data_IF_239491469200
#
_entry.id   IF_239491469200
#
_cell.length_a   1.000
_cell.length_b   1.000
_cell.length_c   1.000
_cell.angle_alpha   90.00
_cell.angle_beta   90.00
_cell.angle_gamma   90.00
#
_symmetry.space_group_name_H-M   'P 1'
#
loop_
_entity.id
_entity.type
_entity.pdbx_description
1 polymer ?
#
# COMPACT_ATOMS: atom_id res chain seq x y z
N UNK A 1 -7.67 -9.44 5.94
CA UNK A 1 -7.15 -8.01 6.93
C UNK A 1 -6.31 -7.97 5.82
N UNK A 2 -5.95 -6.55 6.17
CA UNK A 2 -4.98 -5.83 5.25
C UNK A 2 -3.99 -5.36 6.45
N UNK A 3 -2.56 -5.19 6.28
CA UNK A 3 -1.67 -5.12 7.33
C UNK A 3 -0.45 -4.10 6.39
N UNK A 4 0.11 -3.21 7.03
CA UNK A 4 1.04 -2.32 6.37
C UNK A 4 2.22 -3.41 6.34
N UNK A 5 2.92 -3.11 5.36
CA UNK A 5 4.51 -3.88 4.94
C UNK A 5 5.04 -2.65 4.29
N UNK A 6 6.75 -3.54 4.43
CA UNK A 6 7.67 -2.62 3.63
C UNK A 6 8.31 -3.20 2.13
N UNK A 7 7.94 -2.36 1.08
CA UNK A 7 8.14 -2.54 -0.33
C UNK A 7 9.94 -2.76 -0.22
N UNK A 8 10.28 -3.88 -0.73
CA UNK A 8 11.66 -4.52 -0.80
C UNK A 8 12.22 -3.80 -2.43
N UNK A 9 11.53 -3.02 -2.73
CA UNK A 9 12.17 -2.36 -3.75
C UNK A 9 12.78 -0.85 -3.68
N UNK A 10 11.49 0.04 -2.77
CA UNK A 10 11.78 1.36 -2.58
C UNK A 10 11.79 1.39 -1.07
N UNK A 11 11.81 0.61 -0.32
CA UNK A 11 11.81 0.94 0.80
C UNK A 11 10.86 1.44 1.74
N UNK A 12 10.19 2.03 1.25
CA UNK A 12 8.89 2.28 1.66
C UNK A 12 7.45 1.85 1.57
N UNK A 13 6.97 2.28 2.75
CA UNK A 13 5.36 1.79 3.24
C UNK A 13 4.59 0.86 2.25
N UNK A 14 4.41 -0.16 1.87
CA UNK A 14 3.61 -0.83 1.22
C UNK A 14 2.26 -1.41 2.19
N UNK A 15 1.43 -2.43 1.81
CA UNK A 15 0.85 -3.06 2.11
C UNK A 15 0.40 -4.58 1.90
N UNK A 16 -0.08 -5.90 2.19
CA UNK A 16 -0.60 -6.92 1.65
C UNK A 16 -2.01 -7.54 2.49
N UNK A 17 -2.85 -8.49 1.70
CA UNK A 17 -4.18 -8.92 2.19
C UNK A 17 -4.63 -8.13 0.22
N UNK A 18 -6.09 -8.04 0.16
CA UNK A 18 -7.24 -8.18 -0.21
C UNK A 18 -7.62 -6.54 -1.03
N UNK A 19 -6.88 -5.91 -0.51
CA UNK A 19 -6.67 -4.46 -0.76
C UNK A 19 -8.06 -3.16 -0.57
N UNK A 20 -9.25 -3.89 -0.04
CA UNK A 20 -10.54 -3.35 0.90
C UNK A 20 -10.32 -2.58 2.43
N UNK A 21 -9.17 -2.27 2.57
CA UNK A 21 -8.69 -2.01 3.96
C UNK A 21 -7.38 -1.04 3.89
N UNK A 22 -6.76 -1.03 2.61
CA UNK A 22 -5.88 -0.13 2.34
C UNK A 22 -5.51 1.37 3.12
N UNK A 23 -7.01 1.81 2.70
CA UNK A 23 -7.38 3.71 3.47
C UNK A 23 -7.01 3.33 4.91
N UNK A 24 -7.19 2.34 5.28
CA UNK A 24 -7.01 2.30 6.84
C UNK A 24 -5.42 2.26 7.33
N UNK A 25 -5.06 1.72 6.50
CA UNK A 25 -3.84 1.09 6.57
C UNK A 25 -2.78 2.56 6.22
N UNK A 26 -3.36 3.13 5.53
CA UNK A 26 -2.51 4.10 5.10
C UNK A 26 -3.20 5.79 5.59
N UNK A 27 -3.94 5.06 6.53
CA UNK A 27 -4.48 6.42 6.95
C UNK A 27 -3.15 7.58 8.05
N UNK A 28 -2.59 6.99 8.93
CA UNK A 28 -1.78 6.67 9.72
C UNK A 28 -0.44 7.19 8.68
N UNK A 29 -0.23 7.02 7.70
CA UNK A 29 0.89 6.82 6.49
C UNK A 29 1.04 8.26 5.81
N UNK A 30 1.78 9.10 5.78
CA UNK A 30 1.75 10.77 5.16
C UNK A 30 1.87 10.12 3.32
N UNK A 31 1.84 10.49 2.41
CA UNK A 31 1.81 9.90 0.88
C UNK A 31 3.50 9.95 0.15
N UNK A 32 4.68 11.08 1.13
CA UNK A 32 5.66 10.73 0.98
C UNK A 32 6.44 9.41 1.22
N UNK A 33 5.91 8.53 2.99
CA UNK A 33 6.31 7.72 2.80
C UNK A 33 5.34 6.50 2.26
N UNK A 34 4.40 6.89 1.34
CA UNK A 34 4.22 5.50 0.80
C UNK A 34 4.70 5.40 -0.35
N UNK A 35 4.50 3.48 -0.40
CA UNK A 35 5.29 2.95 -1.43
C UNK A 35 4.62 3.98 -3.17
N UNK A 36 5.51 4.38 -4.12
CA UNK A 36 5.45 4.65 -5.12
C UNK A 36 5.25 4.06 -6.42
N UNK A 37 5.95 2.83 -6.35
CA UNK A 37 6.06 1.59 -7.35
C UNK A 37 4.64 1.42 -8.18
N UNK A 38 4.56 1.05 -9.23
CA UNK A 38 3.25 0.51 -10.36
C UNK A 38 3.66 -0.97 -10.09
N UNK A 39 3.08 -1.17 -10.04
CA UNK A 39 1.28 -0.90 -10.69
C UNK A 39 0.54 -0.38 -9.01
N UNK A 40 -0.33 0.20 -9.77
CA UNK A 40 -1.29 1.27 -7.89
C UNK A 40 -2.69 0.68 -8.71
N UNK A 41 -3.26 0.73 -7.51
CA UNK A 41 -4.82 0.32 -7.69
C UNK A 41 -5.66 1.48 -6.94
N UNK A 42 -6.62 2.03 -7.55
CA UNK A 42 -7.20 3.08 -7.28
C UNK A 42 -8.40 2.04 -6.59
N UNK A 43 -8.59 2.72 -5.26
CA UNK A 43 -9.75 2.32 -4.43
C UNK A 43 -10.03 4.00 -3.49
N UNK A 44 -11.96 3.40 -3.48
CA UNK A 44 -12.25 4.91 -3.24
C UNK A 44 -11.67 6.05 -3.14
N UNK A 45 -11.71 6.16 -4.90
CA UNK A 45 -10.99 7.60 -5.53
C UNK A 45 -9.81 8.00 -5.26
N UNK A 46 -8.89 7.04 -4.14
CA UNK A 46 -7.49 7.08 -3.71
C UNK A 46 -7.06 5.97 -4.44
N UNK A 47 -5.48 6.33 -4.99
CA UNK A 47 -4.35 5.66 -5.73
C UNK A 47 -3.30 5.08 -4.33
N UNK A 48 -3.31 3.64 -4.45
CA UNK A 48 -2.45 3.24 -3.41
C UNK A 48 -1.81 2.20 -4.45
N UNK A 49 -0.31 2.04 -4.03
CA UNK A 49 0.09 0.71 -4.45
C UNK A 49 -0.39 -0.46 -4.35
N UNK A 50 -0.03 -1.66 -5.43
CA UNK A 50 -0.27 -2.41 -5.26
C UNK A 50 0.17 -3.42 -4.52
N UNK A 51 -0.81 -4.13 -3.49
CA UNK A 51 -0.37 -4.98 -2.23
C UNK A 51 1.16 -6.06 -2.75
N UNK A 52 2.40 -5.91 -2.00
CA UNK A 52 2.85 -7.06 -2.44
C UNK A 52 2.36 -8.55 -2.27
N UNK A 53 2.95 -9.56 -2.59
CA UNK A 53 2.33 -10.49 -2.36
C UNK A 53 3.22 -11.13 -1.78
N UNK A 54 2.41 -12.33 -0.38
CA UNK A 54 3.05 -12.98 0.44
C UNK A 54 4.18 -13.97 -0.25
N UNK A 55 5.86 -13.55 0.41
CA UNK A 55 6.30 -14.70 -0.03
C UNK A 55 5.80 -16.14 -0.32
#
# INVERSE_FOLDING_TARGET
>A
MCRQATCDKCNKATWYGCGSHVSTVFSSIPKSDRCSCEPKVVKDGNEYPVGSPPP
#
